data_IF_320153282676
#
_entry.id   IF_320153282676
#
_cell.length_a   1.000
_cell.length_b   1.000
_cell.length_c   1.000
_cell.angle_alpha   90.00
_cell.angle_beta   90.00
_cell.angle_gamma   90.00
#
_symmetry.space_group_name_H-M   'P 1'
#
loop_
_entity.id
_entity.type
_entity.pdbx_description
1 polymer ?
#
# COMPACT_ATOMS: atom_id res chain seq x y z
N UNK A 1 -9.85 -0.19 -17.07
CA UNK A 1 -8.59 -0.96 -16.87
C UNK A 1 -8.76 -2.42 -16.03
N UNK A 2 -8.77 -2.28 -15.17
CA UNK A 2 -8.86 -3.50 -13.86
C UNK A 2 -9.62 -4.51 -14.40
N UNK A 3 -11.21 -4.41 -14.87
CA UNK A 3 -11.90 -5.24 -15.64
C UNK A 3 -11.05 -5.81 -16.56
N UNK A 4 -10.92 -4.77 -17.30
CA UNK A 4 -9.79 -5.66 -18.75
C UNK A 4 -8.92 -7.00 -18.35
N UNK A 5 -8.13 -6.06 -17.35
CA UNK A 5 -6.98 -7.44 -16.90
C UNK A 5 -7.55 -8.53 -16.58
N UNK A 6 -8.93 -8.24 -15.63
CA UNK A 6 -9.40 -9.83 -15.22
C UNK A 6 -10.02 -10.68 -16.60
N UNK A 7 -10.87 -9.97 -17.60
CA UNK A 7 -11.08 -10.48 -18.13
C UNK A 7 -9.61 -11.17 -19.38
N UNK A 8 -8.42 -10.60 -19.25
CA UNK A 8 -7.58 -10.75 -20.04
C UNK A 8 -6.15 -12.03 -18.63
N UNK A 9 -7.15 -12.13 -18.10
CA UNK A 9 -6.47 -14.06 -17.32
C UNK A 9 -6.13 -13.00 -15.60
N UNK A 10 -5.80 -11.53 -15.81
CA UNK A 10 -4.92 -11.27 -14.45
C UNK A 10 -5.87 -11.95 -12.75
N UNK A 11 -5.10 -12.47 -11.98
CA UNK A 11 -5.65 -12.88 -10.94
C UNK A 11 -6.39 -12.33 -9.83
N UNK A 12 -6.04 -11.04 -9.98
CA UNK A 12 -6.32 -9.63 -9.04
C UNK A 12 -5.89 -8.60 -9.94
N UNK A 13 -6.46 -7.32 -9.43
CA UNK A 13 -6.01 -6.14 -9.88
C UNK A 13 -5.67 -5.62 -8.33
N UNK A 14 -5.45 -4.17 -8.46
CA UNK A 14 -5.12 -3.15 -7.06
C UNK A 14 -5.75 -2.10 -7.95
N UNK A 15 -6.30 -0.91 -7.26
CA UNK A 15 -7.09 0.23 -7.36
C UNK A 15 -5.91 1.12 -7.68
N UNK A 16 -6.06 2.48 -8.65
CA UNK A 16 -5.23 3.22 -8.38
C UNK A 16 -5.18 3.75 -6.51
N UNK A 17 -3.27 4.20 -6.00
CA UNK A 17 -3.27 4.57 -5.00
C UNK A 17 -4.13 5.66 -4.49
N UNK A 18 -4.56 5.32 -3.26
CA UNK A 18 -5.93 6.52 -2.64
C UNK A 18 -4.88 6.71 -1.60
N UNK A 19 -5.13 8.29 -1.17
CA UNK A 19 -4.54 9.47 0.46
C UNK A 19 -5.76 8.67 1.22
N UNK A 20 -5.05 8.47 2.24
CA UNK A 20 -5.51 7.74 3.64
C UNK A 20 -6.39 9.31 4.19
N UNK A 21 -6.11 10.33 4.17
CA UNK A 21 -6.52 11.61 4.45
C UNK A 21 -7.95 11.71 3.13
N UNK A 22 -7.88 11.67 2.21
CA UNK A 22 -8.91 11.35 1.48
C UNK A 22 -9.85 10.78 1.56
N UNK A 23 -9.37 9.31 1.88
CA UNK A 23 -10.57 8.49 2.28
C UNK A 23 -11.47 8.97 3.44
N UNK A 24 -11.05 9.66 4.84
CA UNK A 24 -11.65 10.22 5.69
C UNK A 24 -12.21 10.76 5.43
N UNK A 25 -12.17 12.37 4.71
CA UNK A 25 -13.13 12.82 3.74
C UNK A 25 -13.71 13.23 3.22
N UNK A 26 -14.10 11.46 2.40
CA UNK A 26 -14.70 11.44 1.65
C UNK A 26 -16.03 11.07 1.77
N UNK A 27 -16.73 12.06 1.55
CA UNK A 27 -18.33 11.96 2.05
C UNK A 27 -19.04 11.17 0.83
N UNK A 28 -20.31 10.39 1.97
CA UNK A 28 -21.06 9.56 0.71
C UNK A 28 -22.25 9.77 -0.11
N UNK A 29 -21.61 11.07 -0.57
CA UNK A 29 -22.55 11.31 -1.61
C UNK A 29 -22.11 11.04 -2.91
N UNK A 30 -23.27 11.24 -3.57
CA UNK A 30 -23.74 10.04 -5.26
C UNK A 30 -22.23 10.60 -6.04
N UNK A 31 -21.84 11.89 -5.85
CA UNK A 31 -20.40 12.63 -7.01
C UNK A 31 -19.46 11.93 -6.39
N UNK A 32 -19.47 12.03 -5.11
CA UNK A 32 -18.20 11.09 -4.29
C UNK A 32 -17.72 9.47 -4.70
N UNK A 33 -19.04 8.54 -5.03
CA UNK A 33 -18.94 7.82 -5.24
C UNK A 33 -18.17 6.46 -5.87
N UNK A 34 -17.66 7.36 -7.06
CA UNK A 34 -17.02 6.73 -8.44
C UNK A 34 -15.90 5.95 -7.54
N UNK A 35 -14.94 7.15 -6.46
CA UNK A 35 -13.60 7.02 -5.97
C UNK A 35 -13.14 5.33 -5.48
N UNK A 36 -14.50 4.64 -5.37
CA UNK A 36 -14.49 3.61 -4.52
C UNK A 36 -15.66 2.51 -5.02
N UNK A 37 -15.30 2.94 -6.57
CA UNK A 37 -16.76 2.53 -7.33
C UNK A 37 -15.42 0.60 -7.83
N UNK A 38 -16.92 -0.15 -7.28
CA UNK A 38 -15.81 -1.60 -7.31
C UNK A 38 -17.11 -2.13 -8.52
N UNK A 39 -16.66 -2.33 -9.96
CA UNK A 39 -17.45 -3.35 -10.87
C UNK A 39 -17.65 -4.94 -10.22
N UNK A 40 -18.62 -5.62 -10.39
CA UNK A 40 -19.12 -6.84 -10.36
C UNK A 40 -18.16 -8.17 -10.57
N UNK A 41 -17.65 -7.74 -11.88
CA UNK A 41 -16.70 -9.06 -12.70
C UNK A 41 -15.59 -8.48 -12.54
N UNK A 42 -14.83 -7.54 -11.36
CA UNK A 42 -13.43 -6.69 -11.37
C UNK A 42 -12.53 -7.64 -10.07
N UNK A 43 -13.82 -8.19 -9.24
CA UNK A 43 -13.14 -9.44 -7.75
C UNK A 43 -12.48 -10.17 -8.33
N UNK A 44 -11.68 -10.64 -7.77
CA UNK A 44 -11.21 -9.66 -6.36
C UNK A 44 -10.23 -8.68 -6.58
N UNK A 45 -10.56 -7.64 -6.42
CA UNK A 45 -9.52 -5.99 -6.07
C UNK A 45 -8.97 -5.76 -5.06
N UNK A 46 -7.66 -5.70 -5.14
CA UNK A 46 -7.07 -5.03 -4.01
C UNK A 46 -7.61 -3.34 -4.07
N UNK A 47 -7.77 -2.38 -2.91
CA UNK A 47 -8.05 -0.96 -2.39
C UNK A 47 -6.48 -0.92 -1.87
N UNK A 48 -5.32 0.04 -2.17
CA UNK A 48 -4.32 0.43 -2.18
C UNK A 48 -4.34 2.27 -1.26
N UNK A 49 -3.27 2.23 0.00
CA UNK A 49 -3.62 3.41 0.49
C UNK A 49 -1.88 3.92 0.65
N UNK A 50 -1.98 4.58 0.76
CA UNK A 50 -0.93 5.92 0.84
C UNK A 50 -0.68 7.04 1.93
N UNK A 51 -0.10 7.31 3.06
CA UNK A 51 -0.59 8.09 3.65
C UNK A 51 1.00 8.71 4.66
N UNK A 52 0.57 9.30 5.82
CA UNK A 52 1.49 9.63 6.72
C UNK A 52 1.63 9.08 8.09
N UNK A 53 0.14 9.29 8.50
CA UNK A 53 0.08 9.10 9.97
C UNK A 53 -0.26 7.49 10.43
N UNK A 54 -0.11 6.57 10.94
CA UNK A 54 -0.52 5.36 11.44
C UNK A 54 -1.89 5.60 11.85
N UNK A 55 -3.03 5.94 12.54
CA UNK A 55 -3.68 6.27 12.56
C UNK A 55 -5.07 6.21 11.32
N UNK A 56 -4.59 7.63 10.83
CA UNK A 56 -5.35 7.95 9.19
C UNK A 56 -5.08 7.03 8.61
N UNK A 57 -3.98 5.96 8.34
CA UNK A 57 -4.03 4.41 7.69
C UNK A 57 -5.08 3.44 7.89
N UNK A 58 -5.21 3.28 9.26
CA UNK A 58 -6.21 2.39 9.98
C UNK A 58 -7.75 3.09 9.49
N UNK A 59 -7.97 4.01 9.78
CA UNK A 59 -9.27 4.96 9.18
C UNK A 59 -9.46 4.63 7.79
N UNK A 60 -8.25 4.99 6.99
CA UNK A 60 -8.25 4.54 5.21
C UNK A 60 -8.86 3.68 5.06
N UNK A 61 -7.64 2.34 5.83
CA UNK A 61 -8.30 0.88 5.78
C UNK A 61 -9.99 0.41 5.63
N UNK A 62 -10.27 0.60 7.16
CA UNK A 62 -11.60 0.73 7.66
C UNK A 62 -12.37 1.04 6.24
N UNK A 63 -12.16 1.97 5.82
CA UNK A 63 -13.01 2.45 4.83
C UNK A 63 -13.00 2.14 3.35
N UNK A 64 -11.80 1.43 2.92
CA UNK A 64 -11.99 0.53 2.04
C UNK A 64 -12.30 -0.79 1.90
N UNK A 65 -12.04 -1.60 3.46
CA UNK A 65 -12.51 -2.74 3.90
C UNK A 65 -14.20 -2.89 3.58
N UNK A 66 -15.00 -1.51 4.37
CA UNK A 66 -16.19 -1.49 4.01
C UNK A 66 -17.16 -1.24 2.73
N UNK A 67 -15.78 -0.43 2.16
CA UNK A 67 -16.75 -0.15 0.17
C UNK A 67 -16.50 -1.69 -0.75
N UNK A 68 -15.86 -2.74 0.19
CA UNK A 68 -16.11 -3.84 -0.83
C UNK A 68 -14.86 -3.65 -1.20
N UNK A 69 -13.73 -3.58 -1.48
CA UNK A 69 -12.59 -4.08 -1.24
C UNK A 69 -11.77 -5.33 -0.61
N UNK A 70 -11.59 -6.35 -1.73
CA UNK A 70 -11.33 -7.92 -1.55
C UNK A 70 -9.92 -7.78 -0.43
N UNK A 71 -8.78 -7.38 -1.00
CA UNK A 71 -7.50 -6.75 -0.04
C UNK A 71 -7.50 -5.10 0.40
N UNK A 72 -6.52 -5.02 1.08
CA UNK A 72 -5.78 -3.84 1.85
C UNK A 72 -4.40 -3.92 1.47
N UNK A 73 -3.69 -2.99 0.58
CA UNK A 73 -3.13 -2.98 -0.21
C UNK A 73 -2.26 -1.59 0.69
N UNK A 74 -0.97 -1.85 1.19
CA UNK A 74 0.05 -0.51 1.66
C UNK A 74 1.04 0.13 1.00
N UNK A 75 1.06 1.17 0.55
CA UNK A 75 1.92 1.81 -0.13
C UNK A 75 3.61 2.60 -0.13
N UNK A 76 4.71 1.76 0.53
CA UNK A 76 6.10 2.25 0.99
C UNK A 76 6.50 2.11 -0.27
N UNK A 77 6.09 2.06 -1.67
CA UNK A 77 7.22 2.18 -2.80
C UNK A 77 7.08 3.28 -3.36
N UNK A 78 6.00 4.32 -3.33
CA UNK A 78 6.15 5.42 -4.24
C UNK A 78 7.32 6.76 -3.97
N UNK A 79 8.38 6.88 -5.24
CA UNK A 79 9.13 7.51 -5.06
C UNK A 79 9.14 9.07 -5.19
N UNK A 80 8.52 9.34 -5.77
CA UNK A 80 7.55 10.65 -6.06
C UNK A 80 8.12 11.93 -4.89
N UNK A 81 8.92 12.92 -5.84
CA UNK A 81 9.59 14.00 -4.55
C UNK A 81 8.16 14.43 -3.73
N UNK A 82 6.98 15.16 -4.47
CA UNK A 82 5.99 15.62 -3.35
C UNK A 82 5.35 14.70 -2.54
N UNK A 83 5.56 13.20 -2.44
CA UNK A 83 5.20 12.23 -2.14
C UNK A 83 5.94 11.80 -0.91
N UNK A 84 7.30 12.00 -1.15
CA UNK A 84 8.49 11.98 0.17
C UNK A 84 8.36 13.02 0.95
N UNK A 85 8.70 14.57 0.36
CA UNK A 85 8.42 15.70 0.99
C UNK A 85 6.65 15.81 2.20
N UNK A 86 6.38 14.24 2.25
CA UNK A 86 5.15 14.49 2.98
C UNK A 86 4.85 13.84 3.86
N UNK A 87 6.24 13.09 3.84
CA UNK A 87 6.52 11.53 4.93
C UNK A 87 5.46 10.66 4.16
N UNK A 88 5.40 10.29 3.13
CA UNK A 88 4.79 8.79 2.48
C UNK A 88 5.16 7.89 1.25
N UNK A 89 4.68 6.99 0.97
CA UNK A 89 4.89 6.42 0.35
C UNK A 89 6.36 5.39 0.50
N UNK A 90 7.32 5.87 -0.41
CA UNK A 90 8.83 5.70 -0.09
C UNK A 90 9.64 6.21 0.88
N UNK A 91 9.05 7.18 1.53
CA UNK A 91 10.08 7.68 2.75
C UNK A 91 9.55 6.60 3.90
N UNK A 92 8.71 6.05 3.99
CA UNK A 92 8.08 5.10 5.38
C UNK A 92 9.73 4.04 5.14
N UNK A 93 10.38 3.73 4.28
CA UNK A 93 11.59 2.84 4.56
C UNK A 93 12.46 3.47 5.00
N UNK A 94 12.94 4.58 5.51
CA UNK A 94 13.57 5.26 6.28
C UNK A 94 13.18 5.50 8.15
N UNK A 95 12.38 4.92 8.07
CA UNK A 95 11.82 4.88 9.28
C UNK A 95 10.82 3.53 9.86
N UNK A 96 11.44 2.49 9.86
CA UNK A 96 11.16 1.28 10.43
C UNK A 96 9.72 1.08 11.42
N UNK A 97 10.57 1.86 12.82
CA UNK A 97 9.08 1.78 13.98
C UNK A 97 7.56 2.57 12.87
N UNK A 98 7.64 3.43 12.66
CA UNK A 98 6.24 4.22 11.88
C UNK A 98 5.61 2.82 10.88
N UNK A 99 6.79 2.61 10.41
CA UNK A 99 6.60 1.71 8.86
C UNK A 99 5.48 0.70 9.49
N UNK A 100 6.15 -0.30 10.75
CA UNK A 100 5.39 -1.20 11.24
C UNK A 100 4.21 -0.69 12.35
N UNK A 101 4.21 0.36 12.88
CA UNK A 101 2.80 0.84 13.26
C UNK A 101 1.67 1.30 12.16
N UNK A 102 1.81 1.77 11.40
CA UNK A 102 1.23 1.69 9.78
C UNK A 102 0.59 -0.15 9.82
N UNK A 103 1.26 -0.74 9.59
CA UNK A 103 1.24 -2.18 9.03
C UNK A 103 0.16 -3.01 10.01
N UNK A 104 0.56 -2.40 11.64
CA UNK A 104 0.09 -3.41 12.66
C UNK A 104 -1.24 -2.98 12.39
N UNK A 105 -1.68 -1.51 13.09
CA UNK A 105 -3.02 -0.55 13.04
C UNK A 105 -4.12 -0.98 12.02
N UNK A 106 -3.55 -0.87 10.63
CA UNK A 106 -3.95 -1.79 9.15
C UNK A 106 -4.26 -3.14 9.78
N UNK A 107 -3.77 -3.84 9.68
CA UNK A 107 -3.99 -4.94 10.28
C UNK A 107 -4.97 -5.26 11.13
N UNK A 108 -4.51 -4.93 12.36
CA UNK A 108 -6.20 -4.60 13.44
C UNK A 108 -7.31 -4.26 13.06
N UNK A 109 -7.26 -3.60 12.26
CA UNK A 109 -8.54 -2.52 11.95
C UNK A 109 -9.48 -3.68 10.81
N UNK A 110 -8.64 -4.17 9.82
CA UNK A 110 -9.12 -4.81 8.94
C UNK A 110 -9.91 -6.18 9.05
N UNK A 111 -11.04 -6.53 8.58
CA UNK A 111 -11.79 -7.76 9.09
C UNK A 111 -10.77 -8.64 8.78
N UNK A 112 -10.24 -9.85 9.54
CA UNK A 112 -9.49 -10.83 9.51
C UNK A 112 -9.49 -11.96 8.29
N UNK A 113 -10.69 -12.24 7.27
CA UNK A 113 -10.88 -12.71 6.26
C UNK A 113 -10.33 -11.76 5.14
N UNK A 114 -10.17 -10.64 5.21
CA UNK A 114 -9.92 -9.71 4.29
C UNK A 114 -8.03 -9.59 4.14
N UNK A 115 -7.47 -10.28 3.41
CA UNK A 115 -6.28 -9.90 3.22
C UNK A 115 -5.31 -8.72 3.36
N UNK A 116 -4.45 -8.13 4.56
CA UNK A 116 -3.81 -7.27 4.26
C UNK A 116 -2.29 -7.14 3.65
N UNK A 117 -1.92 -6.86 2.67
CA UNK A 117 -0.89 -6.65 1.84
C UNK A 117 0.12 -5.10 1.89
N UNK A 118 1.34 -5.58 1.81
CA UNK A 118 2.24 -4.33 1.45
C UNK A 118 3.26 -4.17 0.21
N UNK A 119 3.39 -3.24 -0.29
CA UNK A 119 3.79 -2.71 -1.73
C UNK A 119 4.94 -2.26 -1.03
N UNK A 120 6.24 -2.29 -1.19
CA UNK A 120 7.56 -1.67 -0.69
C UNK A 120 8.57 -1.61 -2.31
N UNK A 121 9.44 -0.61 -1.87
CA UNK A 121 10.72 -0.69 -2.63
C UNK A 121 11.86 -1.42 -2.08
N UNK A 122 12.85 -1.95 -2.78
CA UNK A 122 13.88 -3.15 -1.65
C UNK A 122 14.71 -1.83 -0.71
N UNK A 123 14.33 -0.21 -0.20
CA UNK A 123 15.57 -0.02 0.20
C UNK A 123 15.38 2.14 -0.34
N UNK A 124 15.32 2.88 0.06
CA UNK A 124 15.77 4.31 0.07
C UNK A 124 16.40 4.54 -0.52
N UNK A 125 17.53 3.86 -0.64
CA UNK A 125 19.39 3.79 -1.38
C UNK A 125 20.02 2.19 -1.08
N UNK A 126 21.15 2.87 -1.44
CA UNK A 126 21.75 0.69 -2.02
C UNK A 126 22.78 0.78 -0.55
N UNK A 127 22.87 1.31 0.09
CA UNK A 127 23.49 1.85 1.56
C UNK A 127 22.88 0.34 2.29
N UNK A 128 24.30 0.24 3.65
CA UNK A 128 23.82 -0.90 4.20
C UNK A 128 22.69 -0.70 5.16
N UNK A 129 22.84 0.49 5.65
CA UNK A 129 21.73 0.90 6.77
C UNK A 129 20.42 1.02 6.10
N UNK A 130 19.60 1.33 4.52
CA UNK A 130 18.96 1.22 4.10
C UNK A 130 18.37 -0.15 3.70
N UNK A 131 19.43 -1.18 3.64
CA UNK A 131 18.89 -3.21 3.31
C UNK A 131 18.39 -3.51 4.78
N UNK A 132 19.37 -2.86 5.99
CA UNK A 132 18.53 -3.24 7.17
C UNK A 132 17.37 -3.06 7.59
N UNK A 133 16.99 -1.68 7.38
CA UNK A 133 15.59 -1.06 7.22
C UNK A 133 14.88 -1.72 6.63
N UNK A 134 15.20 -2.19 5.40
CA UNK A 134 13.79 -3.08 4.58
C UNK A 134 13.97 -4.62 5.01
N UNK A 135 15.00 -4.99 5.76
CA UNK A 135 14.77 -6.35 6.27
C UNK A 135 13.46 -6.18 7.70
N UNK A 136 14.14 -5.15 8.74
CA UNK A 136 13.27 -4.94 9.97
C UNK A 136 11.89 -4.62 9.47
N UNK A 137 11.41 -3.73 8.21
CA UNK A 137 10.27 -3.53 7.55
C UNK A 137 9.57 -4.95 7.67
N UNK A 138 10.22 -5.52 6.73
CA UNK A 138 9.69 -7.13 5.68
C UNK A 138 9.51 -7.76 7.18
N UNK A 139 10.43 -8.25 7.94
CA UNK A 139 10.33 -9.32 8.79
C UNK A 139 8.96 -8.53 10.13
N UNK A 140 8.89 -7.83 10.30
CA UNK A 140 8.05 -7.24 11.15
C UNK A 140 6.42 -7.07 10.58
N UNK A 141 6.31 -6.77 8.98
CA UNK A 141 5.34 -7.28 8.31
C UNK A 141 4.35 -7.93 8.80
N UNK A 142 5.75 -9.38 8.21
CA UNK A 142 5.21 -10.95 8.31
C UNK A 142 4.87 -11.03 9.58
N UNK A 143 5.62 -10.57 10.94
CA UNK A 143 4.95 -10.86 11.60
C UNK A 143 3.69 -10.44 12.55
N UNK A 144 3.20 -9.22 12.01
CA UNK A 144 2.05 -8.35 12.45
C UNK A 144 1.61 -9.15 11.43
N UNK A 145 1.25 -10.30 10.16
CA UNK A 145 0.25 -10.69 9.71
C UNK A 145 -0.18 -10.18 8.52
N UNK A 146 0.64 -9.70 7.83
CA UNK A 146 0.48 -8.91 6.72
C UNK A 146 0.24 -10.49 5.42
N UNK A 147 -0.23 -10.98 4.45
CA UNK A 147 -0.71 -12.00 3.65
C UNK A 147 0.46 -12.28 2.49
N UNK A 148 1.27 -11.05 2.43
CA UNK A 148 1.68 -10.95 1.73
C UNK A 148 2.86 -9.70 1.14
N UNK A 149 3.99 -9.71 0.42
CA UNK A 149 4.55 -8.07 0.29
C UNK A 149 5.32 -8.21 -1.00
N UNK A 150 5.10 -6.80 -1.61
CA UNK A 150 5.51 -6.99 -2.70
C UNK A 150 6.42 -5.83 -3.23
N UNK A 151 7.38 -6.70 -3.21
CA UNK A 151 8.77 -5.62 -3.41
C UNK A 151 9.26 -5.64 -5.17
N UNK A 152 9.11 -4.24 -5.18
CA UNK A 152 9.96 -3.51 -6.44
C UNK A 152 11.05 -3.45 -6.04
N UNK A 153 12.04 -4.07 -7.30
CA UNK A 153 13.64 -4.32 -6.81
C UNK A 153 14.75 -3.25 -7.20
N UNK A 154 13.53 -1.99 -7.17
CA UNK A 154 14.40 -0.71 -7.34
C UNK A 154 14.31 -0.10 -6.25
N UNK A 155 15.62 0.82 -5.68
CA UNK A 155 15.58 1.85 -4.66
C UNK A 155 14.78 2.99 -4.79
N UNK A 156 14.17 3.86 -3.42
CA UNK A 156 13.13 5.01 -4.20
C UNK A 156 14.14 5.87 -4.88
N UNK A 157 15.44 5.84 -4.73
CA UNK A 157 15.75 7.12 -5.15
C UNK A 157 16.45 6.78 -6.78
N UNK A 158 16.53 5.53 -6.85
CA UNK A 158 16.49 4.58 -8.48
C UNK A 158 15.02 5.24 -9.14
N UNK A 159 14.22 5.31 -8.79
CA UNK A 159 12.77 5.60 -9.32
C UNK A 159 12.50 4.57 -10.63
N UNK A 160 12.99 4.82 -11.60
CA UNK A 160 12.73 4.14 -12.75
C UNK A 160 14.26 4.15 -13.36
N UNK A 161 14.92 4.75 -13.32
CA UNK A 161 16.49 4.51 -13.63
C UNK A 161 17.28 3.29 -13.13
N UNK A 162 17.98 2.73 -14.16
CA UNK A 162 18.59 1.58 -13.82
C UNK A 162 18.32 -0.12 -14.00
N UNK A 163 18.25 -1.06 -14.19
CA UNK A 163 17.91 -2.15 -13.51
C UNK A 163 16.88 -2.48 -12.60
N UNK A 164 16.23 -3.45 -12.40
CA UNK A 164 15.85 -3.99 -11.34
C UNK A 164 16.52 -4.79 -10.64
N UNK A 165 16.79 -5.08 -9.34
CA UNK A 165 17.73 -5.99 -8.94
C UNK A 165 16.67 -7.26 -8.41
N UNK A 166 16.77 -8.58 -8.76
CA UNK A 166 15.79 -9.60 -8.86
C UNK A 166 16.66 -10.71 -7.52
N UNK A 167 17.88 -10.64 -7.43
CA UNK A 167 19.06 -11.12 -6.49
C UNK A 167 18.82 -10.79 -4.77
#
# INVERSE_FOLDING_TARGET
MRVLSRRHGASYALCEVMLDQFLIVLSDRQKTRHFLAIADEEHPVGGQLMGAEPEQFAAGAARLAAAGFDVIDINFGCPVKKVLGRCRGGFHLSQPDVALEIIKRTRDIVPPQIPVTVKMRRGIDDSQASRDRFFEILDGAIDAGVAGVTVHGRTVEQRYVGPSRWD
#
